data_IF_201530727423
#
_entry.id   IF_201530727423
#
_cell.length_a   1.000
_cell.length_b   1.000
_cell.length_c   1.000
_cell.angle_alpha   90.00
_cell.angle_beta   90.00
_cell.angle_gamma   90.00
#
_symmetry.space_group_name_H-M   'P 1'
#
loop_
_entity.id
_entity.type
_entity.pdbx_description
1 polymer ?
#
# COMPACT_ATOMS: atom_id res chain seq x y z
N UNK A 1 4.27 -9.52 1.32
CA UNK A 1 3.09 -8.57 1.82
C UNK A 1 3.79 -7.99 3.38
N UNK A 2 3.42 -6.52 3.79
CA UNK A 2 4.21 -6.01 4.70
C UNK A 2 3.84 -6.40 6.06
N UNK A 3 2.78 -7.11 6.32
CA UNK A 3 2.62 -7.79 7.83
C UNK A 3 3.11 -8.97 7.75
N UNK A 4 3.80 -9.91 7.29
CA UNK A 4 4.15 -11.10 7.41
C UNK A 4 5.57 -10.66 7.40
N UNK A 5 6.54 -9.87 6.74
CA UNK A 5 7.91 -9.22 7.29
C UNK A 5 7.88 -8.46 8.48
N UNK A 6 6.87 -7.56 9.05
CA UNK A 6 6.91 -7.29 10.06
C UNK A 6 7.28 -8.61 11.32
N UNK A 7 5.92 -9.73 11.09
CA UNK A 7 5.73 -10.74 11.62
C UNK A 7 7.18 -11.50 11.62
N UNK A 8 8.19 -11.56 10.67
CA UNK A 8 9.35 -12.03 10.72
C UNK A 8 10.64 -11.69 11.32
N UNK A 9 10.76 -10.35 11.26
CA UNK A 9 11.52 -9.04 11.40
C UNK A 9 11.20 -9.27 13.36
N UNK A 10 10.26 -9.34 13.78
CA UNK A 10 10.12 -9.64 15.11
C UNK A 10 9.91 -10.80 15.67
N UNK A 11 9.92 -11.90 14.90
CA UNK A 11 10.25 -13.10 15.27
C UNK A 11 11.56 -14.29 15.46
N UNK A 12 12.22 -13.57 14.39
CA UNK A 12 13.45 -13.83 14.14
C UNK A 12 14.60 -14.36 15.09
N UNK A 13 15.41 -15.73 15.05
CA UNK A 13 16.09 -15.98 15.87
C UNK A 13 17.51 -16.28 15.48
N UNK A 14 17.41 -15.86 13.95
CA UNK A 14 18.75 -16.29 13.55
C UNK A 14 19.21 -14.85 12.57
N UNK A 15 20.23 -14.57 12.46
CA UNK A 15 20.75 -13.24 11.83
C UNK A 15 20.41 -13.09 10.27
N UNK A 16 18.78 -12.61 10.00
CA UNK A 16 18.65 -12.95 8.61
C UNK A 16 18.05 -11.74 8.81
N UNK A 17 18.26 -10.99 7.02
CA UNK A 17 18.00 -9.86 6.81
C UNK A 17 16.52 -10.10 5.86
N UNK A 18 15.45 -9.71 6.56
CA UNK A 18 13.94 -9.19 5.89
C UNK A 18 13.74 -8.10 5.50
N UNK A 19 13.07 -8.26 3.64
CA UNK A 19 13.00 -7.18 3.35
C UNK A 19 11.80 -6.93 2.82
N UNK A 20 10.91 -6.33 2.91
CA UNK A 20 9.39 -5.73 2.33
C UNK A 20 9.59 -5.61 0.94
N UNK A 21 8.29 -5.51 0.71
CA UNK A 21 8.48 -5.37 -1.03
C UNK A 21 8.74 -4.01 -0.95
N UNK A 22 7.93 -2.89 -0.96
CA UNK A 22 7.96 -1.94 -1.57
C UNK A 22 10.00 -1.30 -0.24
N UNK A 23 10.37 -1.48 0.32
CA UNK A 23 11.79 -1.72 0.77
C UNK A 23 12.73 -1.88 0.11
N UNK A 24 12.56 -3.04 -0.61
CA UNK A 24 13.09 -3.95 -1.56
C UNK A 24 13.32 -3.55 -2.70
N UNK A 25 12.00 -3.07 -3.28
CA UNK A 25 12.16 -2.23 -4.85
C UNK A 25 12.60 -1.27 -4.46
N UNK A 26 12.55 -0.55 -3.98
CA UNK A 26 13.54 1.17 -3.27
C UNK A 26 14.43 0.95 -3.74
N UNK A 27 15.42 0.22 -2.40
CA UNK A 27 16.80 -0.11 -2.45
C UNK A 27 17.61 -0.43 -3.45
N UNK A 28 16.70 -1.83 -4.01
CA UNK A 28 17.87 -2.48 -5.10
C UNK A 28 17.05 -2.42 -6.09
N UNK A 29 15.80 -2.36 -6.67
CA UNK A 29 15.35 -2.44 -8.30
C UNK A 29 15.55 -1.00 -8.70
N UNK A 30 15.08 -0.31 -7.99
CA UNK A 30 14.71 1.05 -8.72
C UNK A 30 16.48 1.76 -9.08
N UNK A 31 17.00 1.32 -8.49
CA UNK A 31 18.77 2.01 -8.90
C UNK A 31 19.04 1.70 -10.87
N UNK A 32 18.12 0.27 -11.00
CA UNK A 32 18.10 -0.78 -12.45
C UNK A 32 17.31 -0.34 -12.82
N UNK A 33 16.07 0.63 -12.83
CA UNK A 33 14.87 1.07 -13.25
C UNK A 33 14.81 1.92 -14.08
N UNK A 34 14.56 2.34 -14.95
CA UNK A 34 14.01 3.43 -15.78
C UNK A 34 12.49 3.55 -15.87
N UNK A 35 11.73 4.39 -15.01
CA UNK A 35 10.45 4.39 -15.43
C UNK A 35 10.00 5.84 -15.83
N UNK A 36 8.93 5.08 -16.64
CA UNK A 36 8.25 6.52 -17.26
C UNK A 36 6.81 6.75 -16.51
N UNK A 37 6.64 7.68 -15.53
CA UNK A 37 4.82 7.96 -14.60
C UNK A 37 4.17 8.13 -15.53
N UNK A 38 2.90 7.46 -14.89
CA UNK A 38 2.08 8.13 -15.79
C UNK A 38 1.22 8.85 -15.16
N UNK A 39 0.34 9.37 -16.11
CA UNK A 39 -0.75 11.21 -16.10
C UNK A 39 -1.70 10.61 -14.76
N UNK A 40 -2.40 9.84 -14.68
CA UNK A 40 -3.43 9.53 -13.87
C UNK A 40 -3.34 9.27 -12.33
N UNK A 41 -4.04 9.83 -11.50
CA UNK A 41 -3.38 9.81 -9.65
C UNK A 41 -3.79 8.90 -9.23
N UNK A 42 -3.00 8.50 -8.19
CA UNK A 42 -3.02 6.82 -7.58
C UNK A 42 -3.50 7.29 -5.77
N UNK A 43 -4.37 6.61 -5.60
CA UNK A 43 -4.46 6.53 -4.30
C UNK A 43 -3.17 5.78 -3.40
N UNK A 44 -2.80 6.46 -2.39
CA UNK A 44 -1.87 5.26 -1.32
C UNK A 44 -2.77 5.03 -0.15
N UNK A 45 -2.85 3.98 -0.08
CA UNK A 45 -3.01 3.55 1.57
C UNK A 45 -1.39 2.31 2.06
N UNK A 46 -0.85 3.31 3.56
CA UNK A 46 0.17 2.89 3.89
C UNK A 46 -0.17 2.08 4.72
N UNK A 47 -0.11 0.97 4.79
CA UNK A 47 -0.53 -0.02 6.16
C UNK A 47 0.46 -0.03 7.37
N UNK A 48 -0.69 -0.16 8.44
CA UNK A 48 -0.05 -0.39 9.84
C UNK A 48 1.14 -0.98 9.99
N UNK A 49 1.21 -1.75 9.24
CA UNK A 49 2.66 -2.89 9.46
C UNK A 49 4.16 -1.58 8.66
N UNK A 50 3.82 -1.47 7.58
CA UNK A 50 4.10 -0.49 6.56
C UNK A 50 5.15 0.37 7.82
N UNK A 51 4.03 0.90 8.54
CA UNK A 51 4.49 2.54 9.17
C UNK A 51 5.22 1.88 10.53
N UNK A 52 4.87 0.86 10.93
CA UNK A 52 5.65 0.19 11.83
C UNK A 52 7.55 -0.14 11.90
N UNK A 53 7.56 -0.52 10.36
CA UNK A 53 8.51 -0.45 9.94
C UNK A 53 9.20 0.37 9.54
N UNK A 54 8.62 1.66 9.57
CA UNK A 54 9.11 2.88 8.90
C UNK A 54 9.24 3.47 7.33
N UNK A 55 8.29 2.45 6.77
CA UNK A 55 8.99 2.60 5.68
C UNK A 55 7.39 3.47 5.15
N UNK A 56 7.18 4.46 5.49
CA UNK A 56 6.20 5.38 4.82
C UNK A 56 6.59 6.46 3.96
N UNK A 57 7.88 6.54 4.23
CA UNK A 57 8.58 7.68 3.01
C UNK A 57 9.14 6.89 1.93
N UNK A 58 9.55 6.12 2.54
CA UNK A 58 9.95 4.47 0.93
C UNK A 58 8.92 4.40 0.12
N UNK A 59 7.27 4.62 0.88
CA UNK A 59 6.32 4.22 -0.24
C UNK A 59 5.90 5.07 -0.76
N UNK A 60 5.68 6.52 -0.04
CA UNK A 60 5.66 7.74 -1.20
C UNK A 60 6.45 8.22 -1.90
N UNK A 61 7.74 8.01 -1.63
CA UNK A 61 8.43 7.85 -2.74
C UNK A 61 8.77 7.08 -3.96
N UNK A 62 7.96 6.11 -3.83
CA UNK A 62 8.11 5.01 -4.70
C UNK A 62 6.88 5.30 -5.55
N UNK A 63 5.54 4.91 -5.25
CA UNK A 63 4.58 5.87 -5.50
C UNK A 63 4.98 7.27 -6.69
N UNK A 64 4.81 8.35 -6.04
CA UNK A 64 5.47 9.55 -6.34
C UNK A 64 6.56 9.44 -7.70
N UNK A 65 7.58 8.19 -7.87
CA UNK A 65 8.50 8.24 -9.38
C UNK A 65 7.18 7.50 -10.20
N UNK A 66 6.33 7.01 -9.85
CA UNK A 66 5.40 5.99 -10.88
C UNK A 66 4.17 6.97 -11.11
N UNK A 67 3.26 7.96 -10.24
CA UNK A 67 2.66 8.91 -10.32
C UNK A 67 2.41 10.64 -9.44
N UNK A 68 2.92 10.86 -10.81
CA UNK A 68 3.13 12.54 -9.83
C UNK A 68 2.17 12.94 -8.63
N UNK A 69 1.47 12.84 -9.17
CA UNK A 69 -0.26 13.06 -8.36
C UNK A 69 -0.45 11.87 -7.25
N UNK A 70 -0.05 12.18 -5.86
CA UNK A 70 -0.62 10.99 -5.28
C UNK A 70 -1.90 11.57 -4.18
N UNK A 71 -2.42 10.69 -4.01
CA UNK A 71 -3.88 10.95 -2.91
C UNK A 71 -3.56 10.19 -2.34
N UNK A 72 -3.42 10.54 -0.71
CA UNK A 72 -3.35 9.86 0.64
C UNK A 72 -4.68 10.20 1.21
N UNK A 73 -5.78 9.74 1.29
CA UNK A 73 -7.36 10.20 2.36
C UNK A 73 -6.71 10.36 3.11
N UNK A 74 -7.29 11.53 4.15
CA UNK A 74 -6.64 11.85 5.44
C UNK A 74 -6.77 10.55 6.52
N UNK A 75 -5.75 10.13 6.64
CA UNK A 75 -4.91 9.75 7.68
C UNK A 75 -6.14 8.22 8.46
N UNK A 76 -6.67 7.58 7.54
CA UNK A 76 -6.94 6.37 7.30
C UNK A 76 -5.56 5.35 8.32
N UNK A 77 -5.03 5.62 9.19
CA UNK A 77 -4.23 4.74 10.12
C UNK A 77 -4.57 3.40 9.94
N UNK A 78 -5.73 2.38 10.27
CA UNK A 78 -6.18 1.08 10.14
C UNK A 78 -6.88 1.09 9.10
N UNK A 79 -7.04 0.47 7.84
CA UNK A 79 -7.72 0.17 7.06
C UNK A 79 -9.70 -1.16 8.29
N UNK A 80 -8.81 -1.15 8.85
CA UNK A 80 -9.82 -1.51 9.86
C UNK A 80 -9.92 -3.70 9.65
N UNK A 81 -8.91 -4.28 8.84
CA UNK A 81 -8.96 -5.01 8.47
C UNK A 81 -8.35 -6.07 9.23
N UNK A 82 -7.44 -5.60 9.51
CA UNK A 82 -6.70 -6.20 10.90
C UNK A 82 -6.62 -7.85 10.63
N UNK A 83 -5.35 -8.41 9.94
CA UNK A 83 -5.42 -9.22 9.14
C UNK A 83 -6.36 -10.18 8.30
N UNK A 84 -6.61 -11.35 8.92
CA UNK A 84 -7.32 -12.02 8.62
C UNK A 84 -9.06 -11.37 9.14
N UNK A 85 -9.27 -11.15 10.36
CA UNK A 85 -10.10 -10.86 11.19
C UNK A 85 -11.27 -9.86 10.17
N UNK A 86 -10.97 -9.24 9.19
CA UNK A 86 -11.72 -8.53 8.28
C UNK A 86 -12.93 -9.63 7.62
N UNK A 87 -12.42 -10.75 7.42
CA UNK A 87 -13.53 -11.86 7.21
C UNK A 87 -14.63 -12.03 8.20
N UNK A 88 -14.08 -12.45 9.44
CA UNK A 88 -15.23 -12.76 10.02
C UNK A 88 -15.66 -11.50 10.87
N UNK A 89 -15.87 -10.31 10.75
CA UNK A 89 -15.80 -9.05 11.22
C UNK A 89 -15.98 -8.18 10.16
N UNK A 90 -16.30 -8.06 9.27
CA UNK A 90 -16.61 -6.97 8.29
C UNK A 90 -17.19 -5.70 8.66
N UNK A 91 -17.66 -5.42 9.96
CA UNK A 91 -18.22 -4.19 10.17
C UNK A 91 -17.02 -3.44 11.11
N UNK A 92 -16.03 -3.60 11.46
CA UNK A 92 -14.91 -3.23 11.43
C UNK A 92 -14.38 -2.44 10.31
N UNK A 93 -14.07 -3.15 9.08
CA UNK A 93 -13.30 -2.55 7.88
C UNK A 93 -14.61 -1.34 7.13
N UNK A 94 -15.57 -1.77 7.49
CA UNK A 94 -16.46 -1.10 6.55
C UNK A 94 -16.55 0.08 7.53
N UNK A 95 -16.53 0.46 9.09
CA UNK A 95 -16.50 1.53 9.43
C UNK A 95 -15.45 2.53 9.42
N UNK A 96 -14.68 1.86 9.12
CA UNK A 96 -13.05 2.19 8.93
C UNK A 96 -12.95 3.05 7.89
N UNK A 97 -13.15 2.47 6.82
CA UNK A 97 -13.27 2.82 5.26
C UNK A 97 -14.67 3.43 5.04
N UNK A 98 -15.42 3.84 6.14
CA UNK A 98 -16.73 4.66 5.64
C UNK A 98 -16.57 6.17 4.74
N UNK A 99 -15.71 6.68 5.04
CA UNK A 99 -15.72 7.77 4.24
C UNK A 99 -14.26 7.95 3.07
N UNK A 100 -13.72 6.29 3.21
CA UNK A 100 -13.00 6.35 1.60
C UNK A 100 -13.65 7.07 0.64
N UNK A 101 -14.27 6.58 0.22
CA UNK A 101 -15.24 6.68 -1.28
C UNK A 101 -15.10 8.53 -1.00
N UNK A 102 -15.36 8.70 -0.66
CA UNK A 102 -15.66 10.37 -0.93
C UNK A 102 -14.38 11.47 -0.77
N UNK A 103 -13.63 10.77 -0.04
CA UNK A 103 -11.88 11.18 0.37
C UNK A 103 -11.29 10.88 -1.52
N UNK A 104 -11.69 10.45 -2.37
CA UNK A 104 -10.92 10.11 -3.81
C UNK A 104 -11.86 10.56 -4.73
N UNK A 105 -11.02 12.01 -5.23
CA UNK A 105 -11.46 12.47 -6.43
C UNK A 105 -12.09 11.56 -7.56
N UNK A 106 -12.87 11.97 -8.53
CA UNK A 106 -13.24 11.41 -9.44
C UNK A 106 -12.31 10.74 -10.51
N UNK A 107 -11.20 11.80 -10.69
CA UNK A 107 -9.88 11.41 -11.41
C UNK A 107 -9.25 10.26 -11.07
N UNK A 108 -9.42 9.65 -9.50
CA UNK A 108 -8.58 8.34 -9.13
C UNK A 108 -9.10 7.32 -9.25
N UNK A 109 -8.65 6.42 -10.31
CA UNK A 109 -9.63 5.43 -10.64
C UNK A 109 -9.02 4.14 -9.74
N UNK A 110 -7.69 3.92 -9.31
CA UNK A 110 -6.72 2.79 -8.24
C UNK A 110 -6.28 3.61 -7.43
N UNK A 111 -5.90 2.56 -6.72
CA UNK A 111 -4.88 2.96 -5.64
C UNK A 111 -3.84 1.46 -5.60
N UNK A 112 -3.08 1.90 -4.17
CA UNK A 112 -1.86 0.71 -4.45
C UNK A 112 -2.02 0.62 -3.00
N UNK A 113 -1.63 -0.76 -2.37
CA UNK A 113 -1.34 -1.07 -1.00
C UNK A 113 -0.12 -1.86 -0.71
N UNK A 114 0.46 -2.45 0.35
CA UNK A 114 1.33 -3.61 -0.01
C UNK A 114 0.99 -4.90 1.35
N UNK A 115 -0.44 -4.60 1.82
CA UNK A 115 -1.18 -5.88 2.42
C UNK A 115 -2.03 -6.25 1.25
N UNK A 116 -2.24 -7.64 0.71
CA UNK A 116 -3.56 -8.12 0.42
C UNK A 116 -4.38 -8.01 0.86
N UNK A 117 -4.77 -8.28 2.12
CA UNK A 117 -6.12 -7.45 2.88
C UNK A 117 -6.63 -6.40 3.04
N UNK A 118 -5.63 -5.48 3.31
CA UNK A 118 -5.92 -3.97 3.04
C UNK A 118 -6.52 -3.72 1.46
N UNK A 119 -5.36 -4.20 0.61
CA UNK A 119 -6.20 -4.06 -0.86
C UNK A 119 -7.94 -4.34 -1.27
N UNK A 120 -8.20 -5.61 -0.35
CA UNK A 120 -9.31 -5.74 -0.73
C UNK A 120 -10.37 -5.51 -0.07
N UNK A 121 -10.40 -4.80 1.16
CA UNK A 121 -10.91 -3.89 2.32
C UNK A 121 -11.18 -2.61 1.37
N UNK A 122 -10.06 -1.97 0.91
CA UNK A 122 -10.40 -0.73 0.25
C UNK A 122 -10.95 -0.61 -0.72
N UNK A 123 -10.69 -1.82 -1.58
CA UNK A 123 -11.31 -2.33 -2.79
C UNK A 123 -12.86 -1.98 -2.80
N UNK A 124 -13.35 -2.83 -1.65
CA UNK A 124 -14.40 -2.93 -1.34
C UNK A 124 -15.38 -1.89 -1.34
N UNK A 125 -14.56 -1.20 -0.32
CA UNK A 125 -15.58 0.35 0.56
C UNK A 125 -15.48 1.54 -1.06
N UNK A 126 -13.98 1.62 -1.76
CA UNK A 126 -14.18 2.80 -2.17
C UNK A 126 -14.40 2.51 -3.71
N UNK A 127 -14.82 1.47 -3.87
CA UNK A 127 -15.15 1.06 -5.22
C UNK A 127 -14.37 1.64 -6.66
N UNK A 128 -13.53 1.57 -6.02
CA UNK A 128 -12.07 1.44 -6.86
C UNK A 128 -10.84 0.73 -6.54
N UNK A 129 -10.14 0.14 -7.52
CA UNK A 129 -9.10 -0.97 -7.67
C UNK A 129 -7.80 -0.71 -7.03
N UNK A 130 -7.37 -1.61 -5.56
CA UNK A 130 -6.49 -1.26 -4.58
C UNK A 130 -5.79 -2.66 -5.39
N UNK A 131 -4.52 -2.30 -5.56
CA UNK A 131 -3.12 -3.06 -5.79
C UNK A 131 -1.84 -3.25 -4.75
N UNK A 132 -1.19 -4.25 -5.16
CA UNK A 132 0.16 -3.78 -5.34
C UNK A 132 0.58 -3.09 -5.37
N UNK A 133 1.61 -2.19 -4.71
CA UNK A 133 2.56 -1.33 -5.02
C UNK A 133 3.70 -1.91 -6.41
N UNK A 134 3.74 -3.19 -6.34
CA UNK A 134 5.07 -3.70 -7.15
C UNK A 134 3.83 -3.56 -8.33
N UNK A 135 3.04 -4.08 -8.75
CA UNK A 135 2.34 -3.57 -9.95
C UNK A 135 2.13 -2.12 -10.63
N UNK A 136 1.92 -1.28 -9.86
CA UNK A 136 1.72 0.09 -10.16
C UNK A 136 3.88 0.69 -10.82
N UNK A 137 4.77 -0.10 -10.00
CA UNK A 137 6.08 -0.04 -10.48
C UNK A 137 6.38 -0.66 -11.81
N UNK A 138 6.18 -1.98 -11.66
CA UNK A 138 5.86 -2.56 -13.15
C UNK A 138 5.81 -2.34 -14.25
N UNK A 139 4.43 -1.96 -14.33
CA UNK A 139 3.26 -0.81 -15.38
C UNK A 139 4.25 0.33 -15.86
N UNK A 140 5.20 0.85 -14.75
CA UNK A 140 6.17 2.10 -15.60
C UNK A 140 7.30 2.36 -15.57
N UNK A 141 7.84 0.62 -15.65
CA UNK A 141 9.29 0.40 -16.51
C UNK A 141 9.06 0.29 -17.69
N UNK A 142 10.12 1.35 -18.46
CA UNK A 142 10.37 1.21 -19.75
C UNK A 142 11.88 0.86 -20.04
#
# INVERSE_FOLDING_TARGET
TSPCTLRLIECATQPMKFYETAGFIHAFLLPHLTLKPQAEPIALHITCSARKMGLDKVLRELVKRCAPQVIEPEEEGCCGFGGDKGFMTPELNAAALARLKQQLPETCHEGVSNSRTCEIGLTLHSGRQYRSVAYLVERCVV
#
